data_IF_281613209126
#
_entry.id   IF_281613209126
#
_cell.length_a   1.000
_cell.length_b   1.000
_cell.length_c   1.000
_cell.angle_alpha   90.00
_cell.angle_beta   90.00
_cell.angle_gamma   90.00
#
_symmetry.space_group_name_H-M   'P 1'
#
loop_
_entity.id
_entity.type
_entity.pdbx_description
1 polymer ?
#
# COMPACT_ATOMS: atom_id res chain seq x y z
N UNK A 1 15.77 16.20 -4.99
CA UNK A 1 15.37 15.56 -3.69
C UNK A 1 13.90 15.01 -4.34
N UNK A 2 13.32 14.23 -4.19
CA UNK A 2 11.96 13.55 -4.31
C UNK A 2 10.90 14.77 -3.30
N UNK A 3 9.45 15.25 -3.80
CA UNK A 3 8.76 16.22 -3.36
C UNK A 3 8.14 15.37 -1.84
N UNK A 4 7.98 14.27 -1.87
CA UNK A 4 7.49 13.64 -0.79
C UNK A 4 8.19 13.49 0.54
N UNK A 5 9.72 13.18 0.32
CA UNK A 5 10.67 13.25 1.09
C UNK A 5 10.50 14.32 2.41
N UNK A 6 10.71 15.82 0.79
CA UNK A 6 10.87 16.77 2.22
C UNK A 6 9.26 17.20 2.94
N UNK A 7 8.68 17.12 2.23
CA UNK A 7 6.95 17.48 2.99
C UNK A 7 6.95 16.41 4.18
N UNK A 8 7.34 15.29 3.83
CA UNK A 8 6.90 14.16 5.38
C UNK A 8 8.14 14.65 6.07
N UNK A 9 8.78 15.09 5.88
CA UNK A 9 9.87 15.47 7.02
C UNK A 9 8.99 16.36 7.88
N UNK A 10 8.77 17.23 7.01
CA UNK A 10 7.99 18.60 7.40
C UNK A 10 7.09 18.34 8.46
N UNK A 11 6.34 17.60 8.05
CA UNK A 11 5.24 16.73 8.86
C UNK A 11 5.66 16.57 10.03
N UNK A 12 6.60 15.77 10.26
CA UNK A 12 6.86 15.19 11.16
C UNK A 12 7.69 16.12 12.64
N UNK A 13 8.36 17.01 11.84
CA UNK A 13 8.52 18.10 12.29
C UNK A 13 7.97 19.06 13.69
N UNK A 14 6.57 19.49 12.52
CA UNK A 14 5.49 20.69 13.27
C UNK A 14 4.68 19.42 14.49
N UNK A 15 5.29 18.08 14.42
CA UNK A 15 4.22 17.25 15.40
C UNK A 15 5.13 16.69 15.94
N UNK A 16 6.11 16.80 16.67
CA UNK A 16 7.23 16.07 17.23
C UNK A 16 7.79 14.97 16.90
N UNK A 17 7.67 14.63 15.96
CA UNK A 17 8.33 12.79 15.39
C UNK A 17 9.32 12.91 14.37
N UNK A 18 10.46 13.69 14.93
CA UNK A 18 11.44 13.93 14.38
C UNK A 18 12.95 13.53 15.06
N UNK A 19 12.45 12.03 16.08
CA UNK A 19 13.22 11.82 16.97
C UNK A 19 14.24 10.90 16.38
N UNK A 20 13.97 10.43 14.95
CA UNK A 20 14.65 9.31 14.62
C UNK A 20 14.25 8.04 14.30
N UNK A 21 12.59 7.94 15.10
CA UNK A 21 12.22 6.48 15.32
C UNK A 21 11.40 6.35 14.14
N UNK A 22 10.91 7.17 13.55
CA UNK A 22 10.96 7.45 11.67
C UNK A 22 11.35 7.12 10.65
N UNK A 23 11.05 6.13 9.79
CA UNK A 23 11.71 6.09 9.03
C UNK A 23 11.25 6.09 7.17
N UNK A 24 11.96 6.94 6.15
CA UNK A 24 11.03 7.58 5.35
C UNK A 24 12.21 6.81 3.94
N UNK A 25 11.07 6.22 3.41
CA UNK A 25 11.72 5.36 2.44
C UNK A 25 11.47 6.13 0.42
N UNK A 26 12.60 6.47 -0.16
CA UNK A 26 12.10 6.72 -1.27
C UNK A 26 12.69 5.82 -2.67
N UNK A 27 10.97 4.79 -2.59
CA UNK A 27 12.15 3.77 -3.47
C UNK A 27 10.24 3.22 -4.12
N UNK A 28 10.29 3.05 -6.00
CA UNK A 28 9.07 2.39 -6.13
C UNK A 28 8.44 1.15 -5.46
N UNK A 29 7.01 1.03 -5.20
CA UNK A 29 6.67 0.18 -4.16
C UNK A 29 6.79 -1.42 -4.73
N UNK A 30 7.05 -1.63 -5.73
CA UNK A 30 7.47 -2.82 -5.75
C UNK A 30 8.75 -3.42 -5.58
N UNK A 31 9.78 -2.33 -5.85
CA UNK A 31 10.92 -2.44 -5.71
C UNK A 31 11.45 -2.29 -4.00
N UNK A 32 10.48 -2.03 -3.10
CA UNK A 32 10.28 -1.80 -1.92
C UNK A 32 9.60 -3.04 -1.48
N UNK A 33 8.68 -3.46 -1.86
CA UNK A 33 8.46 -5.20 -1.40
C UNK A 33 9.13 -6.08 -1.85
N UNK A 34 9.74 -5.89 -2.81
CA UNK A 34 10.92 -8.00 -2.77
C UNK A 34 11.73 -6.70 -1.99
N UNK A 35 12.45 -5.67 -1.37
CA UNK A 35 13.19 -5.08 -0.36
C UNK A 35 12.76 -5.76 0.71
N UNK A 36 11.31 -5.46 1.51
CA UNK A 36 11.26 -5.45 2.64
C UNK A 36 11.41 -7.61 2.78
N UNK A 37 10.49 -7.98 1.74
CA UNK A 37 10.65 -9.68 1.34
C UNK A 37 12.20 -10.00 1.96
N UNK A 38 13.30 -9.53 1.36
CA UNK A 38 14.65 -10.16 0.93
C UNK A 38 15.38 -9.46 2.47
N UNK A 39 14.49 -8.82 3.24
CA UNK A 39 15.14 -8.28 4.59
C UNK A 39 14.27 -8.36 5.43
N UNK A 40 13.64 -9.35 5.45
CA UNK A 40 12.60 -10.50 6.35
C UNK A 40 12.07 -9.36 7.28
N UNK A 41 11.40 -7.99 6.62
CA UNK A 41 10.83 -6.70 7.54
C UNK A 41 9.18 -7.06 7.71
N UNK A 42 8.99 -7.29 8.48
CA UNK A 42 7.75 -7.14 9.33
C UNK A 42 6.95 -6.54 9.62
N UNK A 43 5.70 -5.96 9.51
CA UNK A 43 5.22 -4.96 10.18
C UNK A 43 3.91 -5.34 10.41
N UNK A 44 3.26 -5.09 11.59
CA UNK A 44 1.88 -5.53 12.66
C UNK A 44 0.38 -4.19 11.63
N UNK A 45 1.41 -3.96 11.01
CA UNK A 45 0.40 -2.84 10.05
C UNK A 45 0.40 -2.22 8.60
N UNK A 46 -0.02 -2.78 7.77
CA UNK A 46 -0.27 -2.08 6.54
C UNK A 46 -0.81 -1.29 6.00
N UNK A 47 -0.58 -0.03 5.59
CA UNK A 47 -1.45 0.46 4.85
C UNK A 47 -1.10 0.93 3.67
N UNK A 48 -2.32 0.78 3.04
CA UNK A 48 -1.95 0.93 1.11
C UNK A 48 -2.83 2.13 0.37
N UNK A 49 -2.41 3.21 0.30
CA UNK A 49 -3.35 4.15 -0.52
C UNK A 49 -2.43 4.63 -1.99
N UNK A 50 -3.28 3.11 -2.83
CA UNK A 50 -2.52 3.52 -4.37
C UNK A 50 -3.29 5.16 -5.21
N UNK A 51 -2.27 5.52 -5.98
CA UNK A 51 -3.01 6.36 -6.74
C UNK A 51 -3.88 5.38 -7.94
N UNK A 52 -4.81 6.39 -8.59
CA UNK A 52 -5.92 5.62 -9.29
C UNK A 52 -5.16 5.23 -10.76
N UNK A 53 -3.79 6.07 -10.84
CA UNK A 53 -3.49 5.79 -12.15
C UNK A 53 -1.43 6.33 -11.60
N UNK A 54 -0.74 5.66 -12.44
CA UNK A 54 0.71 6.11 -12.10
C UNK A 54 1.56 5.61 -13.34
N UNK A 55 2.41 6.45 -13.96
CA UNK A 55 3.40 5.99 -15.03
C UNK A 55 4.93 6.31 -14.49
N UNK A 56 5.63 5.31 -14.65
CA UNK A 56 7.05 5.79 -14.28
C UNK A 56 7.76 5.18 -15.69
N UNK A 57 9.39 5.55 -16.03
CA UNK A 57 10.18 4.92 -16.93
C UNK A 57 9.82 3.35 -17.67
N UNK A 58 9.82 2.59 -16.27
CA UNK A 58 9.54 1.26 -16.24
C UNK A 58 8.49 0.40 -16.33
N UNK A 59 7.32 1.05 -15.49
CA UNK A 59 5.95 0.82 -15.43
C UNK A 59 4.93 1.86 -15.78
N UNK A 60 3.38 1.22 -16.11
CA UNK A 60 2.32 1.52 -15.87
C UNK A 60 1.89 0.92 -14.88
N UNK A 61 0.55 1.49 -13.79
CA UNK A 61 -0.31 1.30 -12.74
C UNK A 61 -1.61 2.25 -12.76
N UNK A 62 -2.52 1.06 -13.03
CA UNK A 62 -3.81 1.32 -12.74
C UNK A 62 -4.85 0.55 -11.63
N UNK A 63 -5.24 1.25 -10.82
CA UNK A 63 -5.85 0.82 -9.43
C UNK A 63 -7.16 -0.51 -9.80
N UNK A 64 -7.69 -0.04 -11.22
CA UNK A 64 -8.91 -0.83 -11.64
C UNK A 64 -8.48 -1.95 -12.09
N UNK A 65 -7.02 -2.43 -12.92
CA UNK A 65 -6.52 -3.68 -13.43
C UNK A 65 -5.26 -4.03 -12.64
N UNK A 66 -4.44 -3.39 -11.84
CA UNK A 66 -3.51 -4.03 -11.32
C UNK A 66 -3.60 -4.59 -9.60
N UNK A 67 -4.37 -3.97 -9.11
CA UNK A 67 -4.65 -3.67 -7.66
C UNK A 67 -4.91 -5.39 -7.03
N UNK A 68 -5.34 -6.60 -7.38
CA UNK A 68 -5.20 -7.65 -7.42
C UNK A 68 -3.65 -8.41 -7.31
N UNK A 69 -3.05 -8.12 -8.10
CA UNK A 69 -1.01 -8.31 -8.33
C UNK A 69 -0.64 -7.66 -7.36
N UNK A 70 -0.78 -6.20 -6.61
CA UNK A 70 -0.32 -5.54 -6.13
C UNK A 70 -0.52 -6.16 -4.59
N UNK A 71 -1.48 -6.45 -4.41
CA UNK A 71 -1.74 -6.91 -2.75
C UNK A 71 -1.44 -8.30 -2.51
N UNK A 72 -1.12 -9.15 -4.12
CA UNK A 72 -0.67 -10.25 -3.57
C UNK A 72 0.66 -10.35 -3.43
N UNK A 73 1.69 -9.37 -3.65
CA UNK A 73 3.13 -8.95 -3.51
C UNK A 73 3.07 -8.43 -2.22
N UNK A 74 1.87 -7.75 -1.57
CA UNK A 74 2.02 -6.87 -0.73
C UNK A 74 1.18 -7.83 0.81
N UNK A 75 0.80 -8.48 0.55
CA UNK A 75 0.34 -10.16 1.46
C UNK A 75 1.41 -10.86 2.26
N UNK A 76 2.44 -10.76 1.39
CA UNK A 76 3.66 -11.26 1.91
C UNK A 76 4.67 -10.81 2.97
N UNK A 77 3.80 -9.58 3.40
CA UNK A 77 5.08 -8.89 4.38
C UNK A 77 4.44 -8.54 5.77
N UNK A 78 2.97 -8.63 5.85
CA UNK A 78 2.90 -8.22 7.21
C UNK A 78 3.16 -9.68 7.79
N UNK A 79 3.60 -9.08 9.45
CA UNK A 79 3.59 -10.34 10.36
C UNK A 79 2.60 -11.11 10.29
N UNK A 80 3.01 -12.35 11.17
CA UNK A 80 1.42 -13.69 11.30
C UNK A 80 0.70 -12.42 12.48
N UNK A 81 -0.87 -12.33 11.89
CA UNK A 81 -2.01 -11.61 12.72
C UNK A 81 -1.91 -10.43 12.22
N UNK A 82 -1.18 -9.47 11.39
CA UNK A 82 -0.87 -8.53 11.11
C UNK A 82 -1.93 -7.96 10.33
N UNK A 83 -2.63 -6.66 10.26
CA UNK A 83 -3.74 -6.15 9.65
C UNK A 83 -3.06 -5.09 8.43
N UNK A 84 -3.90 -5.73 7.17
CA UNK A 84 -3.58 -5.03 5.50
C UNK A 84 -5.33 -3.45 5.73
N UNK A 85 -4.56 -2.85 5.77
CA UNK A 85 -5.95 -1.65 5.68
C UNK A 85 -5.56 -0.93 4.01
N UNK A 86 -6.62 -1.72 2.94
CA UNK A 86 -6.61 -1.00 1.56
C UNK A 86 -7.52 0.94 1.29
N UNK A 87 -7.30 1.81 0.75
CA UNK A 87 -8.27 2.78 0.40
C UNK A 87 -8.11 2.88 -0.93
N UNK A 88 -8.89 2.93 -1.47
CA UNK A 88 -8.95 3.77 -2.71
C UNK A 88 -9.67 5.01 -3.10
N UNK A 89 -9.65 6.14 -3.70
CA UNK A 89 -10.22 7.16 -4.51
C UNK A 89 -10.45 7.16 -5.75
N UNK A 90 -10.41 6.07 -6.60
CA UNK A 90 -11.01 5.60 -7.88
C UNK A 90 -12.15 6.12 -7.96
N UNK A 91 -12.50 7.39 -8.39
CA UNK A 91 -14.03 7.46 -8.70
C UNK A 91 -15.04 5.93 -9.57
N UNK A 92 -13.74 5.50 -10.57
CA UNK A 92 -14.52 4.41 -11.66
C UNK A 92 -13.99 3.40 -10.82
N UNK A 93 -13.43 3.27 -9.89
CA UNK A 93 -13.29 1.80 -9.02
C UNK A 93 -14.54 1.69 -8.22
N UNK A 94 -15.36 0.55 -8.74
CA UNK A 94 -16.68 0.34 -7.91
C UNK A 94 -16.34 -0.47 -6.70
N UNK A 95 -16.96 -0.25 -5.69
CA UNK A 95 -16.78 -1.07 -4.62
C UNK A 95 -16.62 -2.33 -4.81
N UNK A 96 -17.62 -2.99 -5.43
CA UNK A 96 -17.83 -4.44 -5.24
C UNK A 96 -16.90 -5.19 -6.38
N UNK A 97 -16.31 -4.68 -7.26
CA UNK A 97 -14.85 -4.58 -8.04
C UNK A 97 -14.06 -4.70 -7.34
N UNK A 98 -13.92 -3.65 -6.21
CA UNK A 98 -12.40 -3.36 -5.33
C UNK A 98 -12.47 -4.29 -4.22
N UNK A 99 -13.90 -4.74 -3.76
CA UNK A 99 -13.55 -6.22 -2.74
C UNK A 99 -13.69 -7.37 -3.66
N UNK A 100 -14.23 -7.42 -4.55
CA UNK A 100 -13.48 -8.70 -5.13
C UNK A 100 -12.08 -9.03 -5.81
N UNK A 101 -11.41 -8.02 -6.16
CA UNK A 101 -9.73 -7.79 -6.19
C UNK A 101 -9.17 -7.93 -4.98
N UNK A 102 -9.60 -7.57 -4.03
CA UNK A 102 -8.69 -8.20 -2.64
C UNK A 102 -9.12 -9.49 -2.51
N UNK A 103 -10.53 -9.85 -2.45
CA UNK A 103 -10.74 -11.71 -1.90
C UNK A 103 -9.74 -11.91 -3.09
N UNK A 104 -9.40 -11.68 -4.74
CA UNK A 104 -8.94 -12.79 -5.28
C UNK A 104 -7.68 -12.46 -4.42
N UNK A 105 -7.07 -11.65 -4.75
CA UNK A 105 -5.45 -11.75 -3.60
C UNK A 105 -5.24 -12.45 -3.21
N UNK A 106 -6.26 -12.58 -1.91
CA UNK A 106 -6.12 -13.64 -0.78
C UNK A 106 -5.80 -14.63 -1.08
N UNK A 107 -7.19 -14.87 -2.31
CA UNK A 107 -7.55 -16.90 -2.55
C UNK A 107 -6.20 -16.94 -3.21
N UNK A 108 -5.42 -16.27 -4.24
CA UNK A 108 -4.16 -16.55 -5.03
C UNK A 108 -2.71 -16.82 -4.13
N UNK A 109 -2.88 -15.65 -3.10
CA UNK A 109 -1.44 -16.02 -1.92
C UNK A 109 -2.04 -17.19 -1.16
N UNK A 110 -2.98 -18.06 -1.08
CA UNK A 110 -3.41 -19.05 -0.17
C UNK A 110 -3.44 -18.51 0.97
N UNK A 111 -3.57 -17.26 1.79
CA UNK A 111 -3.54 -16.93 3.20
C UNK A 111 -5.15 -16.23 3.01
N UNK A 112 -5.74 -16.87 4.87
CA UNK A 112 -6.94 -16.46 4.90
C UNK A 112 -6.19 -14.88 5.69
N UNK A 113 -8.29 -14.45 5.00
CA UNK A 113 -8.17 -12.50 5.75
C UNK A 113 -7.29 -12.54 7.29
N UNK A 114 -6.34 -11.84 7.40
CA UNK A 114 -6.09 -11.49 8.66
C UNK A 114 -6.80 -10.53 9.34
N UNK A 115 -7.25 -9.23 8.48
CA UNK A 115 -8.12 -8.46 8.56
C UNK A 115 -7.94 -7.33 7.56
N UNK A 116 -9.15 -6.59 6.59
CA UNK A 116 -9.47 -5.87 5.96
C UNK A 116 -10.29 -5.11 6.17
N UNK A 117 -9.73 -3.43 6.29
CA UNK A 117 -10.15 -2.65 6.23
C UNK A 117 -10.50 -1.77 4.98
N UNK A 118 -11.68 -1.74 3.97
CA UNK A 118 -12.14 -0.72 2.95
C UNK A 118 -12.36 0.54 3.04
N UNK A 119 -11.56 1.32 2.48
CA UNK A 119 -11.93 3.02 2.88
C UNK A 119 -12.19 3.61 1.74
N UNK A 120 -13.56 3.83 0.94
CA UNK A 120 -13.49 4.78 -0.19
C UNK A 120 -13.83 5.60 0.09
N UNK A 121 -12.92 6.83 -0.28
CA UNK A 121 -13.04 8.05 0.14
C UNK A 121 -14.86 8.76 -0.88
N UNK A 122 -15.24 8.96 -0.28
CA UNK A 122 -16.51 10.21 -0.97
C UNK A 122 -15.73 11.25 -1.33
N UNK A 123 -15.46 11.51 -2.53
CA UNK A 123 -15.06 12.24 -3.10
C UNK A 123 -16.72 13.52 -2.88
N UNK A 124 -17.03 14.48 -2.52
CA UNK A 124 -17.17 15.65 -2.08
C UNK A 124 -17.76 16.02 -3.37
#
# INVERSE_FOLDING_TARGET
MPRSLERTKEQFAVNNLADGNNKICVMDVFDFIRYAIRKELQFDVTIIDPPSFARTKKRTFSVTKDCTQLLEELIQIPAPDGTLIVSSNATNYKEKNFKQDIAQSFKNSHCDYLKAFIIKKLTK
#
